data_IF_452486156536
#
_entry.id   IF_452486156536
#
_cell.length_a   1.000
_cell.length_b   1.000
_cell.length_c   1.000
_cell.angle_alpha   90.00
_cell.angle_beta   90.00
_cell.angle_gamma   90.00
#
_symmetry.space_group_name_H-M   'P 1'
#
loop_
_entity.id
_entity.type
_entity.pdbx_description
1 polymer ?
#
# COMPACT_ATOMS: atom_id res chain seq x y z
N UNK A 1 -32.30 -11.90 -7.36
CA UNK A 1 -30.82 -11.47 -7.77
C UNK A 1 -30.10 -11.85 -6.94
N UNK A 2 -29.36 -12.53 -6.22
CA UNK A 2 -28.76 -13.16 -5.07
C UNK A 2 -27.03 -12.19 -5.66
N UNK A 3 -27.10 -10.85 -5.12
CA UNK A 3 -26.06 -10.41 -5.05
C UNK A 3 -24.45 -11.46 -4.44
N UNK A 4 -23.83 -11.67 -5.06
CA UNK A 4 -22.71 -12.31 -3.78
C UNK A 4 -21.85 -11.76 -2.72
N UNK A 5 -21.99 -10.50 -3.02
CA UNK A 5 -21.48 -9.48 -1.84
C UNK A 5 -22.58 -9.46 -0.75
N UNK A 6 -22.00 -9.52 0.71
CA UNK A 6 -22.61 -8.98 1.80
C UNK A 6 -23.40 -7.53 1.53
N UNK A 7 -24.29 -7.07 2.02
CA UNK A 7 -24.88 -5.60 1.83
C UNK A 7 -24.89 -5.31 3.85
N UNK A 8 -23.89 -4.35 3.44
CA UNK A 8 -23.93 -3.17 5.11
C UNK A 8 -24.25 -2.09 4.98
N UNK A 9 -25.29 -2.29 5.78
CA UNK A 9 -26.21 -1.11 5.89
C UNK A 9 -25.55 0.09 7.22
N UNK A 10 -24.93 1.17 6.83
CA UNK A 10 -24.57 2.05 7.39
C UNK A 10 -25.48 3.25 7.77
N UNK A 11 -25.39 3.83 9.21
CA UNK A 11 -26.22 4.74 9.27
C UNK A 11 -25.55 6.00 9.74
N UNK A 12 -25.75 7.16 9.56
CA UNK A 12 -24.89 8.38 9.83
C UNK A 12 -25.55 9.08 10.75
N UNK A 13 -24.50 8.31 12.14
CA UNK A 13 -24.48 8.57 13.18
C UNK A 13 -23.58 8.41 14.02
N UNK A 14 -23.40 8.97 15.15
CA UNK A 14 -22.12 8.86 15.72
C UNK A 14 -20.62 9.22 15.43
N UNK A 15 -19.36 8.40 15.14
CA UNK A 15 -18.20 8.66 14.71
C UNK A 15 -18.46 8.46 12.95
N UNK A 16 -19.43 7.95 12.54
CA UNK A 16 -19.70 7.90 11.27
C UNK A 16 -19.97 9.48 11.05
N UNK A 17 -20.98 9.90 11.28
CA UNK A 17 -21.78 11.39 11.19
C UNK A 17 -20.25 12.74 11.30
N UNK A 18 -19.34 12.15 12.21
CA UNK A 18 -18.18 13.44 12.55
C UNK A 18 -17.39 12.92 10.93
N UNK A 19 -16.98 12.08 10.90
CA UNK A 19 -16.13 11.89 9.60
C UNK A 19 -16.69 12.34 8.75
N UNK A 20 -17.81 12.34 8.38
CA UNK A 20 -18.56 13.00 7.20
C UNK A 20 -18.71 14.61 7.15
N UNK A 21 -18.72 14.64 8.15
CA UNK A 21 -18.55 16.33 7.96
C UNK A 21 -17.02 16.86 8.28
N UNK A 22 -16.57 16.19 8.47
CA UNK A 22 -15.00 16.52 8.23
C UNK A 22 -14.92 16.44 6.54
N UNK A 23 -15.39 15.58 6.02
CA UNK A 23 -15.37 15.28 4.70
C UNK A 23 -16.15 16.93 3.96
N UNK A 24 -17.08 16.98 4.53
CA UNK A 24 -18.16 17.95 3.76
C UNK A 24 -17.36 19.13 3.91
N UNK A 25 -16.10 19.71 4.95
CA UNK A 25 -15.54 20.37 4.92
C UNK A 25 -14.57 20.67 3.70
N UNK A 26 -14.16 19.34 4.00
CA UNK A 26 -13.18 19.41 2.51
C UNK A 26 -13.42 19.22 1.08
N UNK A 27 -14.81 18.70 0.75
CA UNK A 27 -15.73 18.74 -0.95
C UNK A 27 -16.83 20.02 -0.10
N UNK A 28 -17.15 20.85 -0.20
CA UNK A 28 -18.25 21.96 0.34
C UNK A 28 -19.11 21.65 -0.59
N UNK A 29 -18.81 21.06 -2.04
CA UNK A 29 -19.66 20.72 -3.36
C UNK A 29 -20.49 20.01 -3.32
N UNK A 30 -20.17 18.63 -2.62
CA UNK A 30 -20.78 17.38 -2.57
C UNK A 30 -22.48 17.54 -1.49
N UNK A 31 -23.06 17.65 -1.94
CA UNK A 31 -24.30 17.83 -1.30
C UNK A 31 -24.75 16.32 -0.22
N UNK A 32 -24.01 14.89 -0.99
CA UNK A 32 -24.77 13.69 -0.71
C UNK A 32 -23.23 13.35 -0.23
N UNK A 33 -23.98 12.86 1.58
CA UNK A 33 -22.60 12.38 2.31
C UNK A 33 -22.79 11.25 1.74
N UNK A 34 -23.24 9.96 1.05
CA UNK A 34 -23.03 9.00 0.61
C UNK A 34 -21.98 9.08 -0.42
N UNK A 35 -21.73 10.12 -1.40
CA UNK A 35 -20.83 10.55 -2.08
C UNK A 35 -19.55 10.44 -0.95
N UNK A 36 -19.50 11.52 -0.35
CA UNK A 36 -18.09 11.69 0.60
C UNK A 36 -17.64 10.47 1.12
N UNK A 37 -18.70 9.72 1.64
CA UNK A 37 -18.13 8.56 2.34
C UNK A 37 -17.61 7.57 1.07
N UNK A 38 -17.79 7.67 0.16
CA UNK A 38 -16.89 7.04 -1.39
C UNK A 38 -15.61 7.50 -1.48
N UNK A 39 -15.75 9.09 -1.41
CA UNK A 39 -14.48 9.81 -1.48
C UNK A 39 -13.76 9.56 -0.55
N UNK A 40 -14.37 9.44 0.79
CA UNK A 40 -13.22 9.04 1.92
C UNK A 40 -12.40 7.48 2.05
N UNK A 41 -13.57 6.93 2.01
CA UNK A 41 -13.13 5.53 0.95
C UNK A 41 -11.72 5.20 0.24
N UNK A 42 -11.84 5.59 -0.46
CA UNK A 42 -10.91 6.25 -2.00
C UNK A 42 -9.46 6.70 -1.43
N UNK A 43 -9.63 7.64 -0.85
CA UNK A 43 -8.36 8.41 -0.04
C UNK A 43 -7.96 7.25 0.72
N UNK A 44 -8.68 6.39 1.76
CA UNK A 44 -8.00 5.87 2.44
C UNK A 44 -7.35 4.40 1.92
N UNK A 45 -8.31 3.93 0.86
CA UNK A 45 -7.54 3.28 0.35
C UNK A 45 -6.22 3.44 -0.55
N UNK A 46 -5.79 4.68 -1.21
CA UNK A 46 -4.56 5.04 -1.36
C UNK A 46 -4.25 4.91 -0.31
N UNK A 47 -4.18 5.55 0.79
CA UNK A 47 -2.77 5.59 1.34
C UNK A 47 -2.36 4.17 2.18
N UNK A 48 -3.63 2.99 2.51
CA UNK A 48 -3.38 1.94 2.67
C UNK A 48 -2.27 1.22 1.44
N UNK A 49 -2.48 1.09 0.41
CA UNK A 49 -2.22 0.76 -0.77
C UNK A 49 -0.84 1.06 -0.67
N UNK A 50 -0.06 2.49 -0.55
CA UNK A 50 0.89 3.15 -0.51
C UNK A 50 1.93 2.65 0.93
N UNK A 51 1.42 2.33 1.77
CA UNK A 51 1.74 1.64 3.08
C UNK A 51 2.19 0.38 3.16
N UNK A 52 1.32 -0.44 1.66
CA UNK A 52 1.33 -1.63 1.69
C UNK A 52 2.62 -1.83 0.99
N UNK A 53 2.50 -1.40 -0.25
CA UNK A 53 4.23 -1.18 -1.17
C UNK A 53 5.36 -0.87 -0.55
N UNK A 54 5.33 0.08 0.39
CA UNK A 54 6.89 0.36 0.78
C UNK A 54 6.36 -0.82 2.27
N UNK A 55 6.07 -1.37 2.59
CA UNK A 55 6.33 -2.75 3.64
C UNK A 55 7.16 -3.48 2.69
N UNK A 56 6.51 -3.87 1.36
CA UNK A 56 7.04 -4.68 0.27
C UNK A 56 8.02 -4.38 -0.22
N UNK A 57 8.36 -3.21 -0.13
CA UNK A 57 10.13 -2.62 -0.84
C UNK A 57 10.81 -2.66 0.18
N UNK A 58 10.28 -2.87 1.51
CA UNK A 58 11.50 -3.05 2.88
C UNK A 58 11.40 -4.24 2.88
N UNK A 59 10.56 -5.47 2.62
CA UNK A 59 11.22 -6.47 2.82
C UNK A 59 12.16 -6.98 1.53
N UNK A 60 12.01 -6.74 0.25
CA UNK A 60 12.47 -6.81 -0.60
C UNK A 60 14.18 -6.53 -0.40
N UNK A 61 14.32 -5.29 -0.01
CA UNK A 61 15.80 -4.47 0.14
C UNK A 61 16.24 -5.53 1.40
N UNK A 62 15.20 -5.74 2.45
CA UNK A 62 16.23 -6.63 3.58
C UNK A 62 16.55 -8.02 3.01
N UNK A 63 15.86 -8.94 2.03
CA UNK A 63 15.82 -9.89 1.39
C UNK A 63 17.46 -9.81 0.38
N UNK A 64 17.53 -8.66 -0.54
CA UNK A 64 18.60 -8.25 -1.06
C UNK A 64 19.91 -8.15 -0.55
N UNK A 65 19.53 -7.16 0.63
CA UNK A 65 20.50 -7.16 1.66
C UNK A 65 21.33 -8.67 2.46
N UNK A 66 20.71 -9.47 2.67
CA UNK A 66 20.89 -11.17 3.54
C UNK A 66 21.42 -11.32 1.95
N UNK A 67 20.99 -11.47 0.73
CA UNK A 67 21.32 -12.27 0.05
C UNK A 67 22.87 -11.72 -0.64
N UNK A 68 23.09 -9.98 -1.08
CA UNK A 68 24.39 -9.84 -1.10
C UNK A 68 25.26 -9.90 0.23
N UNK A 69 24.77 -10.24 1.64
CA UNK A 69 25.66 -10.33 2.37
C UNK A 69 26.28 -11.88 2.24
N UNK A 70 26.22 -12.44 1.52
CA UNK A 70 26.46 -14.07 1.47
C UNK A 70 26.91 -14.17 0.15
N UNK A 71 27.06 -12.97 -0.93
CA UNK A 71 28.21 -13.24 -2.01
C UNK A 71 29.35 -13.40 -1.57
N UNK A 72 29.95 -12.74 -0.81
CA UNK A 72 31.18 -13.25 -0.82
C UNK A 72 31.74 -15.07 -0.17
N UNK A 73 31.13 -15.31 0.21
CA UNK A 73 31.15 -17.25 0.73
C UNK A 73 30.39 -17.76 -0.82
N UNK A 74 30.10 -17.17 -1.64
CA UNK A 74 29.32 -18.22 -3.09
C UNK A 74 30.29 -17.20 -4.26
N UNK A 75 31.03 -16.57 -3.91
CA UNK A 75 31.40 -16.36 -5.30
C UNK A 75 32.75 -15.94 -5.18
N UNK A 76 33.89 -16.57 -5.63
CA UNK A 76 35.00 -16.45 -5.52
C UNK A 76 35.71 -14.96 -6.16
N UNK A 77 35.67 -13.53 -5.89
CA UNK A 77 35.88 -12.12 -6.46
C UNK A 77 36.98 -12.35 -7.42
N UNK A 78 38.17 -13.05 -6.76
CA UNK A 78 39.39 -12.81 -7.02
C UNK A 78 39.55 -13.46 -8.42
N UNK A 79 38.66 -14.61 -8.35
CA UNK A 79 39.15 -15.44 -9.35
C UNK A 79 38.42 -14.79 -10.75
N UNK A 80 36.79 -14.09 -10.77
CA UNK A 80 35.95 -13.18 -11.24
C UNK A 80 36.91 -12.31 -11.84
N UNK A 81 37.41 -11.48 -11.32
CA UNK A 81 38.07 -10.15 -11.62
C UNK A 81 39.67 -10.66 -12.13
N UNK A 82 39.87 -11.96 -12.66
CA UNK A 82 40.94 -12.15 -13.54
C UNK A 82 40.83 -12.09 -14.80
N UNK A 83 41.70 -11.82 -15.50
CA UNK A 83 42.02 -12.06 -17.41
C UNK A 83 41.48 -13.15 -17.72
N UNK A 84 41.52 -14.26 -16.74
CA UNK A 84 41.08 -16.00 -17.31
C UNK A 84 39.64 -15.81 -17.32
N UNK A 85 38.59 -15.40 -16.39
CA UNK A 85 37.01 -15.38 -16.21
C UNK A 85 36.15 -14.79 -17.56
N UNK A 86 37.12 -14.07 -18.51
CA UNK A 86 36.71 -13.38 -19.79
C UNK A 86 37.16 -14.11 -21.42
N UNK A 87 37.74 -14.83 -21.14
CA UNK A 87 38.38 -15.28 -22.56
C UNK A 87 37.60 -16.72 -23.05
#
# INVERSE_FOLDING_TARGET
MPTTRPRYTLTDAGELAEMLDVAQRRWPDEPRRQNLLVRLATLGRAQIEGELAERDQETRRARQAEALGQLPRLVDVEALLSDAAWR
#
